data_IF_594596006859
#
_entry.id   IF_594596006859
#
_cell.length_a   1.000
_cell.length_b   1.000
_cell.length_c   1.000
_cell.angle_alpha   90.00
_cell.angle_beta   90.00
_cell.angle_gamma   90.00
#
_symmetry.space_group_name_H-M   'P 1'
#
loop_
_entity.id
_entity.type
_entity.pdbx_description
1 polymer ?
#
# COMPACT_ATOMS: atom_id res chain seq x y z
N UNK A 1 -8.26 -6.65 22.13
CA UNK A 1 -8.52 -5.60 20.81
C UNK A 1 -7.68 -6.06 19.65
N UNK A 2 -8.73 -6.47 18.71
CA UNK A 2 -8.06 -6.77 17.20
C UNK A 2 -6.66 -6.32 17.18
N UNK A 3 -6.09 -7.18 15.99
CA UNK A 3 -4.57 -7.16 15.53
C UNK A 3 -5.08 -5.61 14.63
N UNK A 4 -4.35 -4.98 14.48
CA UNK A 4 -4.46 -3.78 13.45
C UNK A 4 -3.56 -4.08 12.24
N UNK A 5 -4.09 -3.93 11.18
CA UNK A 5 -3.68 -4.17 9.76
C UNK A 5 -3.64 -2.57 9.29
N UNK A 6 -2.40 -2.05 8.92
CA UNK A 6 -2.49 -0.75 8.33
C UNK A 6 -2.31 -1.11 6.96
N UNK A 7 -2.91 -0.61 6.03
CA UNK A 7 -3.31 -0.34 4.71
C UNK A 7 -2.96 1.18 4.14
N UNK A 8 -1.90 1.26 3.12
CA UNK A 8 -0.97 2.31 3.04
C UNK A 8 -1.15 2.35 1.41
N UNK A 9 -1.57 3.61 1.15
CA UNK A 9 -2.04 4.32 -0.05
C UNK A 9 -1.08 5.55 -0.97
N UNK A 10 -0.10 4.89 -1.80
CA UNK A 10 0.70 6.22 -2.15
C UNK A 10 -0.01 7.47 -3.13
N UNK A 11 0.68 8.15 -3.78
CA UNK A 11 0.00 9.35 -4.57
C UNK A 11 -0.39 8.92 -5.89
N UNK A 12 -1.77 9.59 -6.02
CA UNK A 12 -2.61 8.91 -7.12
C UNK A 12 -3.63 7.93 -6.99
N UNK A 13 -3.18 7.52 -6.39
CA UNK A 13 -4.17 6.20 -6.01
C UNK A 13 -5.54 6.59 -4.96
N UNK A 14 -5.97 8.20 -5.08
CA UNK A 14 -7.09 8.49 -4.41
C UNK A 14 -7.65 8.89 -5.67
N UNK A 15 -7.36 9.08 -7.06
CA UNK A 15 -7.92 9.08 -8.51
C UNK A 15 -7.83 7.92 -8.89
N UNK A 16 -8.25 6.57 -8.24
CA UNK A 16 -8.61 5.26 -8.54
C UNK A 16 -9.93 5.29 -9.22
N UNK A 17 -10.73 4.82 -9.82
CA UNK A 17 -11.96 4.97 -10.47
C UNK A 17 -12.40 5.96 -11.53
N UNK A 18 -11.61 7.40 -11.19
CA UNK A 18 -12.00 8.25 -11.43
C UNK A 18 -11.40 8.37 -13.37
N UNK A 19 -10.45 8.40 -13.33
CA UNK A 19 -9.24 8.33 -14.54
C UNK A 19 -9.09 7.10 -15.53
N UNK A 20 -9.42 7.56 -16.57
CA UNK A 20 -9.22 6.31 -17.80
C UNK A 20 -9.89 4.89 -17.53
N UNK A 21 -11.12 4.70 -17.31
CA UNK A 21 -11.81 3.75 -16.57
C UNK A 21 -12.20 2.51 -17.02
N UNK A 22 -11.54 2.93 -18.32
CA UNK A 22 -11.73 1.88 -19.64
C UNK A 22 -10.40 1.00 -19.43
N UNK A 23 -9.24 1.87 -19.22
CA UNK A 23 -8.20 0.97 -18.87
C UNK A 23 -8.13 0.18 -16.89
N UNK A 24 -8.42 1.09 -16.12
CA UNK A 24 -8.49 1.12 -14.94
C UNK A 24 -9.65 0.31 -14.13
N UNK A 25 -10.73 0.19 -14.54
CA UNK A 25 -11.96 -0.08 -13.99
C UNK A 25 -12.68 0.78 -13.07
N UNK A 26 -13.98 0.86 -12.79
CA UNK A 26 -14.63 1.93 -12.22
C UNK A 26 -14.59 1.97 -10.76
N UNK A 27 -13.77 1.02 -10.46
CA UNK A 27 -13.83 0.68 -8.62
C UNK A 27 -13.10 2.01 -8.05
N UNK A 28 -13.32 2.48 -6.89
CA UNK A 28 -12.89 3.72 -6.34
C UNK A 28 -11.55 2.86 -5.64
N UNK A 29 -10.82 4.54 -4.99
CA UNK A 29 -10.40 3.29 -3.74
C UNK A 29 -10.81 3.84 -2.45
N UNK A 30 -11.96 4.23 -2.52
CA UNK A 30 -13.16 3.97 -1.69
C UNK A 30 -14.37 2.84 -1.29
N UNK A 31 -14.04 2.29 -2.55
CA UNK A 31 -14.88 0.56 -2.42
C UNK A 31 -13.57 -0.32 -2.59
N UNK A 32 -12.17 -0.30 -2.67
CA UNK A 32 -11.61 -0.70 -2.22
C UNK A 32 -11.13 -0.61 -0.59
N UNK A 33 -11.23 0.41 -0.38
CA UNK A 33 -11.33 0.31 1.45
C UNK A 33 -12.18 -0.39 2.08
N UNK A 34 -13.95 -0.23 1.83
CA UNK A 34 -15.15 -0.98 2.31
C UNK A 34 -14.61 -2.24 2.07
N UNK A 35 -14.49 -2.86 1.18
CA UNK A 35 -14.01 -4.56 0.96
C UNK A 35 -13.16 -5.05 1.84
N UNK A 36 -11.65 -3.78 2.35
CA UNK A 36 -10.35 -4.49 3.11
C UNK A 36 -11.23 -4.42 4.36
N UNK A 37 -12.21 -3.53 4.79
CA UNK A 37 -12.82 -3.45 5.87
C UNK A 37 -13.62 -4.35 6.42
N UNK A 38 -14.47 -5.05 5.37
CA UNK A 38 -15.39 -6.20 5.59
C UNK A 38 -14.41 -7.26 5.38
N UNK A 39 -13.06 -7.56 4.90
CA UNK A 39 -12.61 -8.95 5.47
C UNK A 39 -11.39 -8.79 6.72
N UNK A 40 -11.50 -7.26 6.99
CA UNK A 40 -11.00 -7.46 8.62
C UNK A 40 -11.81 -7.63 9.10
N UNK A 41 -12.89 -7.85 9.08
CA UNK A 41 -14.15 -7.71 10.03
C UNK A 41 -14.05 -9.50 10.13
N UNK A 42 -14.02 -10.03 8.86
CA UNK A 42 -14.27 -11.87 8.54
C UNK A 42 -13.20 -12.49 9.31
N UNK A 43 -11.91 -11.53 9.30
CA UNK A 43 -10.62 -12.37 9.63
C UNK A 43 -10.73 -11.96 11.46
N UNK A 44 -11.09 -10.86 11.61
CA UNK A 44 -11.07 -10.91 13.43
C UNK A 44 -9.78 -9.60 13.50
N UNK A 45 -9.79 -8.69 12.26
CA UNK A 45 -8.92 -7.77 11.74
C UNK A 45 -9.19 -6.10 12.39
N UNK A 46 -8.76 -5.90 13.05
CA UNK A 46 -8.92 -3.92 12.39
C UNK A 46 -8.06 -3.64 11.02
N UNK A 47 -8.74 -2.56 10.42
CA UNK A 47 -7.77 -1.82 9.28
C UNK A 47 -8.09 -0.66 9.44
N UNK A 48 -6.98 0.20 9.56
CA UNK A 48 -6.54 1.01 9.33
C UNK A 48 -6.08 1.72 7.76
N UNK A 49 -6.96 2.76 6.86
CA UNK A 49 -6.79 2.72 5.96
C UNK A 49 -5.94 4.45 5.55
N UNK A 50 -5.51 4.45 4.94
CA UNK A 50 -4.85 5.20 4.66
C UNK A 50 -4.21 5.83 3.43
N UNK A 51 -4.20 7.20 2.52
CA UNK A 51 -3.76 7.46 1.41
C UNK A 51 -3.31 8.72 1.46
N UNK A 52 -2.25 9.03 1.30
CA UNK A 52 -1.63 10.22 0.82
C UNK A 52 -0.54 10.30 -0.24
N UNK A 53 -0.65 11.83 -0.81
CA UNK A 53 0.14 11.94 -2.33
C UNK A 53 1.59 12.65 -1.72
N UNK A 54 1.71 12.52 -0.22
CA UNK A 54 2.80 13.10 0.64
C UNK A 54 3.59 12.59 0.79
N UNK A 55 5.54 11.94 0.80
CA UNK A 55 5.94 11.25 1.04
C UNK A 55 5.93 11.06 2.79
N UNK A 56 5.75 12.07 3.32
CA UNK A 56 6.04 12.36 4.58
C UNK A 56 4.90 11.81 5.51
N UNK A 57 3.54 11.59 5.29
CA UNK A 57 2.98 10.86 5.70
C UNK A 57 2.30 9.74 5.54
N UNK A 58 3.25 9.24 4.33
CA UNK A 58 3.48 7.75 4.53
C UNK A 58 4.46 7.06 5.83
N UNK A 59 5.78 7.98 5.59
CA UNK A 59 6.40 7.58 6.53
C UNK A 59 6.34 7.97 8.20
N UNK A 60 5.29 8.77 8.46
CA UNK A 60 4.54 9.02 9.69
C UNK A 60 3.88 7.94 10.03
N UNK A 61 3.12 7.48 9.01
CA UNK A 61 2.17 5.94 9.18
C UNK A 61 3.04 5.12 9.82
N UNK A 62 3.74 5.09 8.38
CA UNK A 62 4.96 3.56 8.99
C UNK A 62 5.64 3.65 10.24
N UNK A 63 5.88 4.99 10.73
CA UNK A 63 6.18 4.94 11.92
C UNK A 63 5.34 4.68 13.57
N UNK A 64 4.17 5.10 13.23
CA UNK A 64 3.16 4.87 14.07
C UNK A 64 2.74 3.71 14.21
N UNK A 65 2.67 2.68 12.85
CA UNK A 65 2.64 1.46 12.68
C UNK A 65 3.44 0.41 13.52
N UNK A 66 4.55 1.23 13.72
CA UNK A 66 5.89 -0.47 14.32
C UNK A 66 5.45 -0.14 15.91
N UNK A 67 4.71 0.79 16.83
CA UNK A 67 4.52 0.25 18.10
C UNK A 67 3.18 -0.68 18.42
N UNK A 68 2.20 -0.69 17.43
CA UNK A 68 1.03 -1.16 17.24
C UNK A 68 0.55 -1.97 15.92
N UNK A 69 0.83 -2.19 14.90
CA UNK A 69 0.32 -2.80 14.10
C UNK A 69 0.98 -4.23 14.15
N UNK A 70 -0.09 -5.20 13.52
CA UNK A 70 0.50 -6.56 13.47
C UNK A 70 0.76 -6.86 11.99
N UNK A 71 0.48 -5.92 11.12
CA UNK A 71 1.34 -6.42 9.60
C UNK A 71 0.80 -4.30 8.81
N UNK A 72 1.79 -4.48 8.08
CA UNK A 72 1.49 -3.30 6.89
C UNK A 72 1.26 -4.08 5.80
N UNK A 73 0.19 -3.85 4.68
CA UNK A 73 -0.20 -3.48 3.30
C UNK A 73 0.18 -2.06 2.87
N UNK A 74 1.22 -2.06 1.58
CA UNK A 74 1.43 -1.16 1.13
C UNK A 74 1.56 -1.34 -0.10
N UNK A 75 0.65 0.03 -0.99
CA UNK A 75 1.24 0.32 -2.32
C UNK A 75 1.66 1.68 -2.12
N UNK A 76 3.02 2.01 -2.42
CA UNK A 76 3.88 3.34 -2.25
C UNK A 76 3.71 3.68 -3.99
N UNK A 77 3.22 3.27 -4.81
CA UNK A 77 2.33 3.58 -6.34
C UNK A 77 3.72 4.65 -7.04
N UNK A 78 4.03 5.58 -6.99
CA UNK A 78 5.01 6.08 -7.47
C UNK A 78 6.31 6.02 -7.05
N UNK A 79 6.08 6.29 -5.73
CA UNK A 79 7.24 5.97 -5.08
C UNK A 79 7.75 4.57 -4.71
N UNK A 80 7.16 3.73 -4.97
CA UNK A 80 7.78 2.25 -5.13
C UNK A 80 9.44 2.25 -6.26
N UNK A 81 9.24 3.27 -6.98
CA UNK A 81 10.41 3.38 -7.63
C UNK A 81 11.20 4.49 -7.68
N UNK A 82 11.35 5.48 -6.76
CA UNK A 82 11.98 6.41 -6.10
C UNK A 82 12.59 6.88 -4.94
N UNK A 83 11.66 6.07 -3.81
CA UNK A 83 11.93 6.02 -2.67
C UNK A 83 12.51 5.53 -1.80
N UNK A 84 13.72 5.81 -1.55
CA UNK A 84 14.62 5.20 -0.33
C UNK A 84 14.08 5.96 0.81
N UNK A 85 13.44 7.21 1.20
CA UNK A 85 13.09 7.49 2.71
C UNK A 85 11.95 6.20 3.05
N UNK A 86 10.98 5.78 2.24
CA UNK A 86 9.77 4.99 2.40
C UNK A 86 10.67 3.59 3.03
N UNK A 87 11.84 3.32 2.17
CA UNK A 87 12.29 1.80 2.30
C UNK A 87 12.65 1.84 3.79
N UNK A 88 13.84 3.14 3.90
CA UNK A 88 14.29 3.22 5.70
C UNK A 88 13.23 2.84 6.24
N UNK A 89 12.29 3.95 6.21
CA UNK A 89 11.34 3.72 7.37
C UNK A 89 10.49 2.48 7.34
N UNK A 90 10.27 1.67 6.24
CA UNK A 90 9.64 0.22 6.21
C UNK A 90 10.47 -0.34 7.03
N UNK A 91 12.40 -0.77 6.95
CA UNK A 91 13.21 -1.37 7.24
C UNK A 91 12.94 -1.19 9.02
N UNK A 92 12.53 -0.36 9.48
CA UNK A 92 12.60 0.42 10.87
C UNK A 92 10.92 -1.05 11.70
N UNK A 93 10.24 -1.08 10.57
CA UNK A 93 9.03 -2.23 11.27
C UNK A 93 9.43 -3.61 11.10
N UNK A 94 9.08 -4.09 12.43
CA UNK A 94 9.24 -5.59 12.46
C UNK A 94 8.89 -6.69 11.79
N UNK A 95 6.87 -6.08 11.97
CA UNK A 95 6.02 -7.07 11.78
C UNK A 95 5.94 -7.50 9.94
N UNK A 96 5.29 -8.17 9.30
CA UNK A 96 4.94 -8.44 8.06
C UNK A 96 4.39 -7.22 7.03
N UNK A 97 5.09 -6.90 5.81
CA UNK A 97 4.87 -6.08 5.32
C UNK A 97 5.02 -6.46 3.80
N UNK A 98 3.51 -6.42 3.15
CA UNK A 98 2.85 -7.19 2.18
C UNK A 98 3.22 -5.52 0.61
N UNK A 99 3.49 -5.95 -0.24
CA UNK A 99 3.81 -5.02 -1.12
C UNK A 99 2.74 -5.27 -1.88
N UNK A 100 1.85 -4.32 -2.58
CA UNK A 100 1.16 -4.20 -3.31
C UNK A 100 0.56 -3.25 -4.76
N UNK A 101 0.47 -3.93 -5.68
CA UNK A 101 0.40 -3.16 -6.94
C UNK A 101 -0.72 -3.77 -7.85
N UNK A 102 -1.94 -2.69 -8.11
CA UNK A 102 -3.09 -3.01 -8.70
C UNK A 102 -2.86 -3.35 -10.36
N UNK A 103 -2.28 -2.59 -10.77
CA UNK A 103 -1.41 -2.99 -12.32
C UNK A 103 -0.37 -3.98 -12.11
N UNK A 104 0.39 -4.73 -13.71
CA UNK A 104 1.29 -5.35 -13.81
C UNK A 104 2.74 -4.03 -14.20
N UNK A 105 3.19 -3.89 -13.15
CA UNK A 105 4.48 -2.93 -13.17
C UNK A 105 5.32 -3.71 -13.96
N UNK A 106 5.72 -4.92 -14.34
CA UNK A 106 6.72 -5.53 -14.83
C UNK A 106 6.38 -5.27 -16.67
N UNK A 107 4.89 -5.10 -16.95
CA UNK A 107 4.61 -5.11 -17.88
C UNK A 107 4.32 -3.73 -18.84
N UNK A 108 4.76 -2.69 -17.78
CA UNK A 108 4.91 -1.41 -18.05
C UNK A 108 6.21 -0.72 -18.04
N UNK A 109 6.74 0.56 -18.33
CA UNK A 109 8.14 1.64 -18.64
C UNK A 109 9.31 0.64 -17.63
N UNK A 110 10.21 0.70 -18.34
CA UNK A 110 11.13 -0.32 -17.60
C UNK A 110 11.61 0.60 -16.56
N UNK A 111 11.38 1.54 -15.79
CA UNK A 111 11.95 2.78 -14.87
C UNK A 111 10.53 2.00 -13.20
N UNK A 112 9.73 1.32 -13.66
CA UNK A 112 8.26 0.81 -12.97
C UNK A 112 9.30 -1.22 -12.37
N UNK A 113 10.01 -1.28 -13.07
CA UNK A 113 10.30 -3.13 -12.80
C UNK A 113 10.92 -2.87 -11.56
N UNK A 114 11.94 -1.97 -11.41
CA UNK A 114 12.78 -1.79 -9.91
C UNK A 114 11.60 -1.55 -8.80
N UNK A 115 11.46 -2.11 -7.80
CA UNK A 115 10.48 -1.94 -6.41
C UNK A 115 12.22 -1.76 -5.29
N UNK A 116 11.91 -0.83 -4.51
CA UNK A 116 13.13 -0.38 -3.49
C UNK A 116 12.01 -1.31 -2.31
N UNK A 117 10.81 -1.23 -2.30
CA UNK A 117 9.98 -1.57 -1.39
C UNK A 117 10.24 -3.37 -1.18
N UNK A 118 10.04 -4.09 -2.59
CA UNK A 118 10.38 -5.30 -2.72
C UNK A 118 11.58 -5.65 -1.83
N UNK A 119 12.77 -4.94 -1.43
CA UNK A 119 13.54 -5.63 -1.25
C UNK A 119 13.50 -5.92 0.45
N UNK A 120 12.03 -5.12 1.06
CA UNK A 120 11.92 -5.53 2.40
C UNK A 120 10.50 -6.06 2.76
N UNK A 121 9.88 -6.11 1.69
CA UNK A 121 8.41 -6.73 1.85
C UNK A 121 8.74 -7.92 2.43
N UNK A 122 7.65 -9.16 2.98
CA UNK A 122 7.82 -10.43 3.07
C UNK A 122 7.18 -10.72 2.31
N UNK A 123 5.98 -10.44 1.26
CA UNK A 123 5.37 -10.16 -0.07
C UNK A 123 5.00 -9.48 -1.15
N UNK A 124 5.20 -9.66 -2.37
CA UNK A 124 4.86 -8.92 -3.52
C UNK A 124 3.82 -9.53 -4.32
N UNK A 125 2.62 -8.84 -4.14
CA UNK A 125 1.15 -9.06 -4.94
C UNK A 125 1.56 -8.13 -5.98
N UNK A 126 1.13 -8.59 -7.49
CA UNK A 126 0.93 -7.45 -8.50
C UNK A 126 0.02 -8.20 -9.44
N UNK A 127 -0.59 -7.03 -10.18
CA UNK A 127 -1.74 -6.99 -11.22
C UNK A 127 -3.01 -7.71 -10.73
N UNK A 128 -4.07 -7.32 -9.58
CA UNK A 128 -4.83 -8.22 -9.37
C UNK A 128 -5.45 -6.92 -9.04
#
# INVERSE_FOLDING_TARGET
MDPIVVVLNGPNLNLLGTREPEFYGSETLADVEADCRRLGTELGLAIEFHQSNREYELIEWIHAARERAAGIVINPAAFTHTSVAILDALNAFEGPIIEVHISNVHKREPFRHHSYVSAVASGVIVGC
#
